data_IF_990725398559
#
_entry.id   IF_990725398559
#
_cell.length_a   1.000
_cell.length_b   1.000
_cell.length_c   1.000
_cell.angle_alpha   90.00
_cell.angle_beta   90.00
_cell.angle_gamma   90.00
#
_symmetry.space_group_name_H-M   'P 1'
#
loop_
_entity.id
_entity.type
_entity.pdbx_description
1 polymer ?
#
# COMPACT_ATOMS: atom_id res chain seq x y z
N UNK A 1 -5.44 26.69 -8.04
CA UNK A 1 -4.11 26.12 -7.45
C UNK A 1 -2.80 27.00 -7.80
N UNK A 2 -1.56 26.98 -7.36
CA UNK A 2 -1.05 27.80 -8.05
C UNK A 2 0.28 27.07 -8.99
N UNK A 3 -0.23 26.24 -9.43
CA UNK A 3 0.40 25.47 -10.31
C UNK A 3 1.09 26.23 -11.59
N UNK A 4 -0.75 26.69 -11.72
CA UNK A 4 -1.02 27.69 -13.21
C UNK A 4 0.07 28.60 -13.44
N UNK A 5 -0.02 29.66 -12.15
CA UNK A 5 0.77 30.75 -11.91
C UNK A 5 2.28 30.26 -12.37
N UNK A 6 2.46 29.31 -11.69
CA UNK A 6 3.95 28.96 -11.48
C UNK A 6 4.46 28.52 -13.08
N UNK A 7 3.83 27.86 -14.04
CA UNK A 7 3.75 27.76 -15.09
C UNK A 7 3.65 29.50 -16.14
N UNK A 8 3.12 30.08 -15.78
CA UNK A 8 3.07 31.33 -16.48
C UNK A 8 4.30 31.83 -16.10
N UNK A 9 4.76 32.13 -15.25
CA UNK A 9 5.65 32.80 -14.70
C UNK A 9 7.26 32.25 -15.16
N UNK A 10 7.20 30.29 -15.55
CA UNK A 10 8.10 30.07 -16.09
C UNK A 10 8.04 30.49 -17.92
N UNK A 11 7.44 30.48 -18.04
CA UNK A 11 7.08 30.73 -19.83
C UNK A 11 7.41 32.48 -19.83
N UNK A 12 6.62 33.22 -19.17
CA UNK A 12 7.13 34.76 -18.71
C UNK A 12 8.97 34.94 -18.89
N UNK A 13 9.03 34.21 -17.98
CA UNK A 13 10.93 34.63 -17.57
C UNK A 13 11.56 33.68 -18.73
N UNK A 14 11.43 33.03 -19.42
CA UNK A 14 11.79 32.43 -20.55
C UNK A 14 12.52 32.97 -21.53
N UNK A 15 13.77 33.29 -21.77
CA UNK A 15 14.37 33.93 -22.61
C UNK A 15 14.23 33.23 -24.35
N UNK A 16 14.24 33.81 -25.60
CA UNK A 16 14.20 33.83 -27.03
C UNK A 16 14.48 31.55 -27.17
N UNK A 17 15.59 31.83 -26.62
CA UNK A 17 15.94 30.39 -26.82
C UNK A 17 15.80 29.17 -25.79
N UNK A 18 14.81 29.49 -25.15
CA UNK A 18 14.60 28.52 -23.72
C UNK A 18 13.72 27.29 -24.49
N UNK A 19 13.76 26.32 -24.40
CA UNK A 19 12.28 25.13 -24.74
C UNK A 19 11.93 24.73 -23.63
N UNK A 20 10.71 25.12 -23.30
CA UNK A 20 9.94 24.07 -22.15
C UNK A 20 9.20 22.72 -22.75
N UNK A 21 9.73 21.71 -22.33
CA UNK A 21 8.75 19.99 -22.77
C UNK A 21 8.45 20.02 -21.72
N UNK A 22 7.10 19.72 -21.97
CA UNK A 22 6.08 18.85 -20.89
C UNK A 22 6.65 17.71 -20.36
N UNK A 23 6.99 17.50 -19.28
CA UNK A 23 7.13 15.72 -19.58
C UNK A 23 5.83 14.54 -19.20
N UNK A 24 4.98 14.96 -19.24
CA UNK A 24 3.08 14.86 -19.18
C UNK A 24 3.66 13.64 -18.32
N UNK A 25 3.72 13.93 -17.01
CA UNK A 25 3.41 12.60 -15.96
C UNK A 25 2.34 11.82 -16.16
N UNK A 26 1.17 11.92 -16.15
CA UNK A 26 0.01 11.84 -16.19
C UNK A 26 -0.02 10.47 -17.52
N UNK A 27 1.25 10.37 -18.26
CA UNK A 27 1.29 9.62 -19.34
C UNK A 27 2.06 8.36 -19.03
N UNK A 28 2.52 8.16 -17.27
CA UNK A 28 2.83 6.68 -16.87
C UNK A 28 1.83 5.58 -16.46
N UNK A 29 0.34 5.85 -17.04
CA UNK A 29 -0.62 4.74 -17.07
C UNK A 29 -1.21 4.67 -18.29
N UNK A 30 -0.74 5.72 -19.63
CA UNK A 30 -1.22 5.53 -20.95
C UNK A 30 -0.49 4.01 -21.74
N UNK A 31 -1.30 3.18 -22.27
CA UNK A 31 -0.63 2.29 -22.78
C UNK A 31 -0.99 2.30 -24.40
N UNK A 32 -1.67 3.37 -25.34
CA UNK A 32 -1.77 2.98 -26.50
C UNK A 32 -1.30 4.81 -27.27
N UNK A 33 -1.30 4.81 -28.14
CA UNK A 33 -0.38 5.83 -29.10
C UNK A 33 -1.84 6.92 -28.91
N UNK A 34 -3.40 6.67 -28.80
CA UNK A 34 -3.94 7.93 -29.20
C UNK A 34 -4.16 8.42 -27.88
N UNK A 35 -3.93 7.70 -26.56
CA UNK A 35 -3.94 8.45 -25.48
C UNK A 35 -2.32 9.30 -25.41
N UNK A 36 -1.59 8.81 -25.92
CA UNK A 36 -0.24 10.12 -26.16
C UNK A 36 -0.79 11.13 -26.81
N UNK A 37 -1.32 10.48 -28.03
CA UNK A 37 -1.64 12.11 -29.30
C UNK A 37 -2.39 12.67 -28.33
N UNK A 38 -3.55 12.50 -27.80
CA UNK A 38 -4.51 12.97 -26.78
C UNK A 38 -3.68 14.22 -25.88
N UNK A 39 -2.86 13.48 -25.12
CA UNK A 39 -2.04 14.62 -24.04
C UNK A 39 -1.23 15.36 -25.00
N UNK A 40 -0.56 15.16 -25.76
CA UNK A 40 0.38 16.11 -26.78
C UNK A 40 -1.00 17.25 -27.38
N UNK A 41 -1.80 16.71 -27.69
CA UNK A 41 -2.78 17.34 -27.80
C UNK A 41 -2.97 18.95 -27.08
N UNK A 42 -3.96 18.27 -26.03
CA UNK A 42 -4.20 18.64 -24.79
C UNK A 42 -2.96 19.63 -24.47
N UNK A 43 -1.66 19.44 -24.75
CA UNK A 43 -0.21 20.34 -24.14
C UNK A 43 -0.19 21.38 -25.24
N UNK A 44 -0.92 20.99 -26.83
CA UNK A 44 -0.14 21.78 -27.39
C UNK A 44 -1.69 22.87 -27.74
N UNK A 45 -3.00 22.93 -27.51
CA UNK A 45 -4.39 23.37 -28.32
C UNK A 45 -4.89 23.26 -26.82
N UNK A 46 -5.10 22.69 -26.05
CA UNK A 46 -6.01 22.69 -24.41
C UNK A 46 -5.43 23.77 -23.34
N UNK A 47 -4.26 23.65 -23.17
CA UNK A 47 -3.23 24.27 -22.19
C UNK A 47 -3.59 25.95 -22.77
N UNK A 48 -3.46 26.49 -24.22
CA UNK A 48 -3.60 27.35 -24.39
C UNK A 48 -4.84 28.63 -24.09
N UNK A 49 -6.12 28.06 -23.34
CA UNK A 49 -7.29 28.61 -22.68
C UNK A 49 -6.78 29.19 -21.77
N UNK A 50 -5.39 28.39 -21.22
CA UNK A 50 -5.23 28.52 -19.73
C UNK A 50 -4.21 30.18 -20.08
N UNK A 51 -3.49 30.14 -21.11
CA UNK A 51 -2.23 31.07 -21.36
C UNK A 51 -2.59 32.45 -21.73
N UNK A 52 -2.34 33.59 -21.22
CA UNK A 52 -2.44 35.08 -21.65
C UNK A 52 -2.59 34.92 -23.47
N UNK A 53 -3.55 35.61 -24.15
CA UNK A 53 -3.51 35.80 -25.77
C UNK A 53 -1.86 36.05 -26.04
N UNK A 54 -1.27 37.00 -25.43
CA UNK A 54 -0.66 37.83 -25.67
C UNK A 54 0.67 36.83 -25.38
N UNK A 55 0.85 36.19 -24.70
CA UNK A 55 2.17 34.85 -24.81
C UNK A 55 1.57 33.86 -25.62
N UNK A 56 0.44 33.51 -26.48
CA UNK A 56 0.00 31.90 -27.02
C UNK A 56 1.40 32.12 -28.35
N UNK A 57 1.56 33.09 -28.77
CA UNK A 57 3.07 32.65 -29.59
C UNK A 57 3.96 32.14 -29.18
N UNK A 58 4.58 32.72 -27.74
CA UNK A 58 5.65 32.85 -27.18
C UNK A 58 5.82 30.95 -26.32
N UNK A 59 4.34 30.87 -26.41
CA UNK A 59 3.78 29.49 -26.10
C UNK A 59 4.09 28.87 -27.16
N UNK A 60 3.50 28.66 -27.91
CA UNK A 60 3.86 27.58 -29.35
C UNK A 60 4.88 27.64 -29.26
N UNK A 61 5.67 28.51 -29.34
CA UNK A 61 7.49 28.55 -30.13
C UNK A 61 8.39 27.57 -28.94
N UNK A 62 8.14 28.08 -27.82
CA UNK A 62 8.85 26.87 -27.11
C UNK A 62 8.41 26.02 -25.87
N UNK A 63 7.42 25.66 -26.01
CA UNK A 63 6.49 24.97 -25.16
C UNK A 63 6.46 23.36 -26.30
N UNK A 64 6.85 22.15 -25.97
CA UNK A 64 6.95 21.08 -26.32
C UNK A 64 6.77 19.99 -25.46
N UNK A 65 5.64 18.71 -26.15
CA UNK A 65 5.18 17.67 -25.40
C UNK A 65 6.22 16.83 -25.53
N UNK A 66 6.26 16.38 -24.12
CA UNK A 66 7.66 15.09 -24.17
C UNK A 66 6.11 14.13 -23.40
N UNK A 67 6.45 12.70 -23.27
CA UNK A 67 6.18 12.13 -22.35
C UNK A 67 6.93 11.24 -21.03
N UNK A 68 5.84 10.53 -20.40
CA UNK A 68 7.32 9.99 -19.35
C UNK A 68 6.44 8.59 -19.04
N UNK A 69 7.23 7.76 -19.15
CA UNK A 69 7.47 6.38 -18.50
C UNK A 69 7.89 5.94 -17.51
N UNK A 70 6.77 5.17 -16.61
CA UNK A 70 7.44 4.56 -15.31
C UNK A 70 7.39 3.11 -15.70
N UNK A 71 8.64 3.12 -15.97
CA UNK A 71 9.83 1.88 -15.80
C UNK A 71 9.20 0.63 -15.22
N UNK A 72 8.88 1.16 -13.99
CA UNK A 72 8.99 0.17 -12.97
C UNK A 72 7.42 -0.84 -13.03
N UNK A 73 6.34 -0.34 -14.16
CA UNK A 73 5.57 -0.89 -14.07
C UNK A 73 5.44 -2.18 -15.49
N UNK A 74 5.97 -1.78 -15.50
CA UNK A 74 6.69 -2.59 -16.87
C UNK A 74 7.48 -4.04 -16.87
N UNK A 75 8.32 -3.45 -16.21
CA UNK A 75 10.21 -3.91 -15.67
C UNK A 75 9.95 -4.95 -14.94
N UNK A 76 8.91 -5.20 -13.95
CA UNK A 76 8.50 -6.08 -13.05
C UNK A 76 10.04 -5.50 -11.57
N UNK A 77 10.35 -4.19 -11.85
CA UNK A 77 11.57 -3.72 -10.97
C UNK A 77 10.80 -3.64 -9.12
N UNK A 78 9.57 -3.47 -9.11
CA UNK A 78 9.02 -2.77 -7.91
C UNK A 78 8.79 -4.30 -7.30
N UNK A 79 8.39 -3.98 -5.66
CA UNK A 79 7.82 -5.10 -5.19
C UNK A 79 6.51 -4.60 -4.72
N UNK A 80 5.78 -3.84 -4.82
CA UNK A 80 4.38 -3.71 -5.46
C UNK A 80 4.60 -4.35 -7.18
N UNK A 81 2.87 -5.76 -6.56
CA UNK A 81 2.89 -6.19 -8.02
C UNK A 81 2.23 -4.98 -8.78
N UNK A 82 2.42 -5.41 -10.12
CA UNK A 82 1.73 -5.04 -11.03
C UNK A 82 1.14 -5.91 -12.07
N UNK A 83 0.46 -5.49 -13.33
CA UNK A 83 0.30 -6.51 -14.38
C UNK A 83 1.81 -7.28 -14.66
N UNK A 84 2.68 -6.36 -15.17
CA UNK A 84 3.64 -6.95 -15.22
C UNK A 84 4.42 -7.81 -14.65
N UNK A 85 4.03 -8.03 -13.15
CA UNK A 85 4.54 -9.13 -12.47
C UNK A 85 4.06 -10.47 -13.04
N UNK A 86 2.75 -10.42 -13.31
CA UNK A 86 2.45 -11.98 -13.97
C UNK A 86 2.80 -11.92 -16.09
N UNK A 87 3.59 -11.11 -16.43
CA UNK A 87 4.27 -11.27 -17.35
C UNK A 87 5.51 -11.97 -17.23
N UNK A 88 5.79 -12.51 -18.30
CA UNK A 88 6.98 -13.38 -18.69
C UNK A 88 8.69 -12.41 -18.82
N UNK A 89 9.88 -12.63 -18.77
CA UNK A 89 10.55 -11.48 -19.58
C UNK A 89 10.46 -10.94 -20.89
N UNK A 90 9.47 -12.17 -21.22
CA UNK A 90 9.99 -12.00 -22.79
C UNK A 90 8.52 -10.73 -23.23
N UNK A 91 7.16 -11.20 -22.62
CA UNK A 91 6.26 -10.14 -22.28
C UNK A 91 6.34 -8.81 -22.10
N UNK A 92 7.43 -8.33 -20.96
CA UNK A 92 7.65 -7.66 -20.33
C UNK A 92 8.93 -6.59 -21.07
N UNK A 93 9.56 -7.50 -22.25
CA UNK A 93 10.49 -6.69 -22.72
C UNK A 93 9.25 -6.25 -24.19
N UNK A 94 7.91 -6.70 -24.99
CA UNK A 94 6.98 -6.39 -25.81
C UNK A 94 6.27 -5.19 -24.83
N UNK A 95 6.00 -5.15 -23.57
CA UNK A 95 5.45 -4.21 -22.96
C UNK A 95 6.72 -2.79 -23.00
N UNK A 96 7.54 -3.02 -22.79
CA UNK A 96 8.55 -1.66 -22.63
C UNK A 96 8.29 -1.14 -23.80
N UNK A 97 8.93 -1.96 -24.78
CA UNK A 97 9.15 -1.55 -26.25
C UNK A 97 7.72 -1.01 -26.74
N UNK A 98 6.62 -1.49 -26.30
CA UNK A 98 5.41 -0.90 -27.13
C UNK A 98 5.06 0.35 -26.47
N UNK A 99 4.96 1.00 -24.93
CA UNK A 99 4.95 1.92 -24.75
C UNK A 99 6.12 3.18 -24.97
N UNK A 100 7.43 2.78 -25.23
CA UNK A 100 8.72 3.46 -25.47
C UNK A 100 8.20 3.78 -26.80
N UNK A 101 7.93 3.23 -27.70
CA UNK A 101 7.48 3.19 -29.53
C UNK A 101 6.08 3.96 -29.48
N UNK A 102 5.22 3.97 -28.67
CA UNK A 102 4.38 4.68 -28.93
C UNK A 102 4.19 6.34 -28.12
N UNK A 103 5.44 6.64 -27.49
CA UNK A 103 5.61 7.52 -26.31
C UNK A 103 6.32 8.30 -27.43
N UNK A 104 7.62 7.69 -28.51
CA UNK A 104 8.27 7.82 -29.06
C UNK A 104 7.67 9.06 -30.68
N UNK A 105 6.65 8.01 -30.76
CA UNK A 105 5.62 8.60 -31.91
C UNK A 105 4.88 9.79 -31.97
N UNK A 106 4.66 10.10 -30.63
CA UNK A 106 3.70 11.12 -30.24
C UNK A 106 4.61 12.14 -29.57
N UNK A 107 5.28 12.05 -28.98
CA UNK A 107 6.46 13.70 -28.43
C UNK A 107 7.25 14.22 -29.07
N UNK A 108 7.35 15.23 -29.39
CA UNK A 108 7.77 16.22 -30.26
C UNK A 108 9.69 16.22 -30.17
N UNK A 109 10.11 16.00 -29.12
CA UNK A 109 11.64 15.67 -29.00
C UNK A 109 11.97 14.31 -27.76
N UNK A 110 11.27 14.24 -26.81
CA UNK A 110 12.10 13.81 -25.47
C UNK A 110 10.52 12.78 -24.94
N UNK A 111 11.41 11.68 -24.87
CA UNK A 111 10.55 10.66 -23.73
C UNK A 111 11.37 10.32 -22.34
N UNK A 112 10.93 10.96 -21.35
CA UNK A 112 11.75 10.66 -20.21
C UNK A 112 11.12 9.07 -19.45
N UNK A 113 12.40 8.75 -18.69
CA UNK A 113 12.11 7.20 -18.73
C UNK A 113 12.61 7.31 -17.18
N UNK A 114 11.18 7.32 -16.10
CA UNK A 114 11.47 7.10 -14.73
C UNK A 114 11.43 6.09 -14.13
N UNK A 115 12.67 5.65 -13.29
CA UNK A 115 12.52 4.33 -12.59
C UNK A 115 12.58 5.35 -10.88
N UNK A 116 12.48 4.40 -10.15
CA UNK A 116 12.46 4.60 -8.37
C UNK A 116 13.49 3.77 -7.88
N UNK A 117 14.20 2.51 -8.51
CA UNK A 117 15.01 2.06 -7.73
C UNK A 117 16.03 1.46 -8.88
N UNK A 118 16.12 2.09 -10.31
CA UNK A 118 17.13 1.43 -10.96
C UNK A 118 18.53 3.08 -11.08
N UNK A 119 19.41 2.07 -11.04
CA UNK A 119 20.45 2.89 -10.97
C UNK A 119 21.21 2.76 -12.12
N UNK A 120 20.42 3.24 -13.12
CA UNK A 120 21.08 3.06 -14.23
C UNK A 120 22.73 3.34 -15.06
N UNK A 121 23.28 3.78 -14.34
CA UNK A 121 24.67 4.40 -14.08
C UNK A 121 25.50 3.17 -13.80
N UNK A 122 25.43 2.92 -12.76
CA UNK A 122 25.83 1.58 -11.77
C UNK A 122 24.66 0.28 -12.40
N UNK A 123 23.89 -0.10 -12.83
CA UNK A 123 23.65 -1.05 -13.66
C UNK A 123 22.97 -1.97 -12.69
N UNK A 124 22.01 -0.81 -11.48
CA UNK A 124 21.80 -1.70 -10.01
C UNK A 124 19.97 -1.94 -10.69
N UNK A 125 19.61 -2.72 -10.52
CA UNK A 125 18.20 -3.16 -10.30
C UNK A 125 17.21 -3.16 -11.89
N UNK A 126 18.22 -3.35 -12.82
CA UNK A 126 17.84 -2.77 -14.16
C UNK A 126 17.20 -4.33 -14.71
N UNK A 127 16.19 -4.11 -15.44
CA UNK A 127 15.52 -5.59 -15.78
C UNK A 127 16.27 -5.66 -16.95
N UNK A 128 17.06 -7.10 -16.97
CA UNK A 128 17.89 -7.33 -17.96
C UNK A 128 17.10 -7.17 -19.85
N UNK A 129 16.22 -7.49 -20.19
CA UNK A 129 14.97 -7.28 -21.30
C UNK A 129 14.43 -5.90 -21.67
N UNK A 130 15.18 -4.54 -20.54
CA UNK A 130 14.44 -3.53 -20.69
C UNK A 130 15.59 -2.76 -21.41
N UNK A 131 16.67 -2.62 -21.48
CA UNK A 131 17.66 -1.86 -22.56
C UNK A 131 17.67 -2.06 -23.81
N UNK A 132 17.80 -3.79 -24.10
CA UNK A 132 17.46 -4.28 -25.62
C UNK A 132 16.09 -3.55 -26.11
N UNK A 133 14.95 -3.71 -25.31
CA UNK A 133 13.48 -2.78 -25.76
C UNK A 133 13.27 -1.43 -26.10
N UNK A 134 14.43 -0.62 -25.64
CA UNK A 134 14.44 1.07 -25.76
C UNK A 134 14.97 1.10 -26.49
N UNK A 135 15.86 0.11 -27.31
CA UNK A 135 17.05 0.13 -28.59
C UNK A 135 16.09 -0.27 -29.68
N UNK A 136 15.35 -1.02 -29.38
CA UNK A 136 14.55 -1.64 -30.59
C UNK A 136 13.48 -0.43 -30.63
N UNK A 137 12.62 -0.35 -29.83
CA UNK A 137 11.63 0.99 -30.34
C UNK A 137 12.22 1.92 -30.49
N UNK A 138 13.22 2.70 -30.35
CA UNK A 138 14.16 3.92 -31.28
C UNK A 138 14.25 3.34 -32.46
N UNK A 139 15.20 2.04 -32.59
CA UNK A 139 15.67 2.18 -33.82
C UNK A 139 13.88 1.87 -34.89
N UNK A 140 13.20 1.60 -34.48
CA UNK A 140 12.08 1.21 -35.16
C UNK A 140 11.29 2.69 -35.44
N UNK A 141 11.15 3.70 -34.98
CA UNK A 141 10.67 4.90 -34.67
C UNK A 141 11.69 5.57 -35.83
N UNK A 142 13.07 5.67 -35.75
CA UNK A 142 14.03 6.31 -36.73
C UNK A 142 14.03 5.83 -38.20
N UNK A 143 13.60 4.81 -38.05
CA UNK A 143 13.49 3.96 -39.47
C UNK A 143 12.22 3.84 -39.76
N UNK A 144 11.39 4.54 -39.25
CA UNK A 144 9.62 4.35 -39.65
C UNK A 144 8.88 3.21 -40.01
N UNK A 145 9.55 2.28 -38.73
CA UNK A 145 9.27 0.62 -38.91
C UNK A 145 7.87 0.55 -37.86
N UNK A 146 7.20 -0.31 -37.67
CA UNK A 146 6.04 -1.09 -37.52
C UNK A 146 6.11 -1.45 -36.26
N UNK A 147 5.55 -1.69 -35.31
CA UNK A 147 5.74 -2.20 -33.77
C UNK A 147 5.98 -3.82 -34.02
N UNK A 148 4.59 -4.52 -35.19
CA UNK A 148 4.74 -5.91 -35.55
C UNK A 148 4.37 -6.48 -34.71
N UNK A 149 3.97 -6.24 -33.20
CA UNK A 149 3.09 -7.29 -32.28
C UNK A 149 1.83 -6.79 -31.52
N UNK A 150 0.86 -7.40 -30.63
CA UNK A 150 -0.08 -6.50 -30.10
C UNK A 150 -0.17 -6.95 -29.07
N UNK A 151 0.11 -5.87 -27.90
CA UNK A 151 -0.35 -5.56 -26.46
C UNK A 151 -1.30 -6.10 -25.69
N UNK A 152 -2.74 -6.08 -26.10
CA UNK A 152 -3.60 -5.74 -25.77
C UNK A 152 -3.95 -7.60 -25.20
N UNK A 153 -3.69 -8.44 -25.79
CA UNK A 153 -3.96 -9.92 -24.84
C UNK A 153 -3.19 -9.95 -24.13
N UNK A 154 -2.04 -9.46 -24.32
CA UNK A 154 -0.86 -9.82 -22.75
C UNK A 154 -1.43 -9.16 -21.85
N UNK A 155 -1.56 -7.61 -21.58
CA UNK A 155 -2.68 -6.87 -20.51
C UNK A 155 -3.35 -7.23 -20.45
N UNK A 156 -4.41 -8.03 -21.16
CA UNK A 156 -5.91 -8.80 -20.46
C UNK A 156 -5.55 -9.87 -19.92
N UNK A 157 -4.40 -10.48 -20.31
CA UNK A 157 -4.41 -11.90 -19.19
C UNK A 157 -3.69 -11.43 -18.04
N UNK A 158 -2.67 -10.89 -18.30
CA UNK A 158 -1.49 -10.33 -17.06
C UNK A 158 -2.32 -9.09 -15.98
N UNK A 159 -3.77 -8.94 -16.57
CA UNK A 159 -4.48 -7.67 -15.78
C UNK A 159 -5.66 -8.60 -14.84
N UNK A 160 -6.32 -9.82 -15.41
CA UNK A 160 -7.16 -10.23 -15.16
C UNK A 160 -6.21 -11.43 -13.39
N UNK A 161 -5.16 -12.12 -13.95
CA UNK A 161 -4.09 -12.68 -12.90
C UNK A 161 -3.76 -11.47 -12.03
N UNK A 162 -3.35 -10.03 -12.18
CA UNK A 162 -3.34 -9.31 -10.75
C UNK A 162 -4.50 -9.09 -10.47
N UNK A 163 -6.05 -9.01 -10.85
CA UNK A 163 -6.56 -8.95 -10.36
C UNK A 163 -7.27 -9.88 -9.62
N UNK A 164 -6.90 -11.43 -9.81
CA UNK A 164 -7.27 -12.20 -9.30
C UNK A 164 -6.37 -12.51 -7.81
N UNK A 165 -5.33 -12.07 -8.45
CA UNK A 165 -3.87 -12.50 -7.31
C UNK A 165 -3.74 -11.76 -6.09
N UNK A 166 -4.06 -10.11 -6.94
CA UNK A 166 -3.97 -9.08 -5.92
C UNK A 166 -5.20 -8.08 -5.29
N UNK A 167 -6.31 -8.24 -6.21
CA UNK A 167 -7.31 -7.61 -5.79
C UNK A 167 -8.88 -8.51 -5.70
N UNK A 168 -8.50 -10.11 -5.81
CA UNK A 168 -9.09 -10.96 -6.04
C UNK A 168 -9.77 -11.51 -4.72
N UNK A 169 -11.38 -11.36 -4.14
CA UNK A 169 -11.83 -12.09 -2.92
C UNK A 169 -11.12 -11.24 -1.68
N UNK A 170 -11.59 -9.57 -1.37
CA UNK A 170 -11.42 -9.10 -0.37
C UNK A 170 -12.77 -8.86 0.50
N UNK A 171 -12.88 -10.14 0.37
CA UNK A 171 -14.08 -10.63 1.59
C UNK A 171 -13.87 -10.74 2.85
N UNK A 172 -14.31 -9.59 3.90
CA UNK A 172 -13.64 -9.28 5.13
C UNK A 172 -14.12 -10.82 5.93
N UNK A 173 -13.22 -11.42 6.27
CA UNK A 173 -13.17 -12.53 7.03
C UNK A 173 -14.26 -12.79 8.22
N UNK A 174 -14.51 -13.55 8.48
CA UNK A 174 -15.54 -13.63 9.90
C UNK A 174 -14.52 -14.92 10.63
N UNK A 175 -14.71 -14.31 11.98
CA UNK A 175 -14.06 -15.07 12.95
C UNK A 175 -15.58 -15.40 13.92
N UNK A 176 -15.60 -16.68 14.96
CA UNK A 176 -16.60 -16.46 15.68
C UNK A 176 -15.66 -16.65 16.98
N UNK A 177 -16.24 -15.39 18.31
CA UNK A 177 -15.14 -15.40 19.37
C UNK A 177 -15.84 -16.21 20.94
N UNK A 178 -15.06 -16.90 21.34
CA UNK A 178 -15.81 -17.89 22.40
C UNK A 178 -15.80 -16.69 23.78
N UNK A 179 -16.56 -17.23 24.01
CA UNK A 179 -16.07 -17.04 25.98
C UNK A 179 -14.98 -17.67 26.83
N UNK A 180 -14.33 -16.90 27.46
CA UNK A 180 -13.25 -17.27 28.27
C UNK A 180 -13.44 -18.62 29.27
N UNK A 181 -13.02 -19.14 29.86
CA UNK A 181 -13.09 -19.97 31.00
C UNK A 181 -12.47 -19.46 32.13
N UNK A 182 -11.89 -18.35 32.03
CA UNK A 182 -11.16 -17.52 33.33
C UNK A 182 -10.41 -16.41 32.55
N UNK A 183 -10.01 -15.39 33.02
CA UNK A 183 -9.08 -14.34 33.42
C UNK A 183 -7.63 -15.03 33.53
N UNK A 184 -7.30 -14.07 32.16
CA UNK A 184 -5.42 -14.73 32.22
C UNK A 184 -4.72 -13.98 33.02
N UNK A 185 -3.37 -14.48 33.34
CA UNK A 185 -2.64 -13.63 33.59
C UNK A 185 -1.66 -12.42 32.58
N UNK A 186 -2.16 -11.34 32.04
CA UNK A 186 -1.26 -10.53 31.41
C UNK A 186 0.28 -10.32 31.55
N UNK A 187 0.79 -11.33 30.58
CA UNK A 187 2.23 -11.63 31.51
C UNK A 187 2.93 -11.78 29.80
N UNK A 188 2.14 -12.07 28.53
CA UNK A 188 2.24 -12.11 27.24
C UNK A 188 3.37 -13.45 27.41
N UNK A 189 2.84 -13.93 27.95
CA UNK A 189 3.67 -15.83 27.73
C UNK A 189 1.98 -16.62 26.64
N UNK A 190 0.78 -16.73 26.74
CA UNK A 190 0.00 -17.29 26.07
C UNK A 190 -0.06 -18.53 26.65
N UNK A 191 0.37 -19.19 28.08
CA UNK A 191 0.42 -20.26 28.25
C UNK A 191 -0.97 -21.03 29.26
N UNK A 192 -2.02 -20.11 29.79
CA UNK A 192 -3.36 -20.30 29.91
C UNK A 192 -3.87 -20.79 29.10
N UNK A 193 -4.76 -21.84 29.74
CA UNK A 193 -5.48 -22.73 29.55
C UNK A 193 -6.80 -22.34 28.76
N UNK A 194 -6.81 -21.07 28.63
CA UNK A 194 -8.23 -19.97 27.88
C UNK A 194 -7.82 -20.05 26.78
N UNK A 195 -6.39 -19.99 26.16
CA UNK A 195 -5.82 -19.83 25.22
C UNK A 195 -5.73 -20.61 24.02
N UNK A 196 -6.07 -22.15 24.85
CA UNK A 196 -6.06 -23.58 23.86
C UNK A 196 -7.64 -23.44 23.49
N UNK A 197 -8.58 -22.93 23.70
CA UNK A 197 -9.73 -22.30 23.52
C UNK A 197 -10.38 -21.50 22.83
N UNK A 198 -9.59 -20.53 23.05
CA UNK A 198 -9.52 -19.41 22.28
C UNK A 198 -10.12 -19.47 20.44
N UNK A 199 -9.87 -18.57 19.67
CA UNK A 199 -10.40 -18.56 18.46
C UNK A 199 -9.23 -18.20 17.33
N UNK A 200 -8.37 -18.85 17.48
CA UNK A 200 -7.08 -19.01 16.23
C UNK A 200 -7.59 -18.02 15.07
N UNK A 201 -6.95 -16.60 14.84
CA UNK A 201 -7.48 -16.12 13.46
C UNK A 201 -6.05 -16.25 12.60
N UNK A 202 -6.06 -16.35 11.13
CA UNK A 202 -4.79 -16.94 10.74
C UNK A 202 -5.58 -17.46 9.53
N UNK A 203 -4.46 -18.16 8.82
CA UNK A 203 -3.00 -16.85 7.99
C UNK A 203 -2.92 -15.53 7.96
N UNK A 204 -2.74 -14.27 8.34
CA UNK A 204 -1.84 -13.69 8.06
C UNK A 204 -2.26 -13.41 6.26
N UNK A 205 -2.23 -12.33 5.58
CA UNK A 205 -1.90 -11.88 4.45
C UNK A 205 -1.21 -11.09 4.54
N UNK A 206 -0.09 -10.89 3.19
CA UNK A 206 1.00 -9.76 2.87
C UNK A 206 -0.06 -8.40 2.32
N UNK A 207 0.06 -7.49 2.88
CA UNK A 207 -0.49 -6.38 2.47
C UNK A 207 0.34 -5.68 1.97
N UNK A 208 1.63 -5.81 1.91
CA UNK A 208 2.94 -4.93 0.87
C UNK A 208 3.18 -5.69 0.01
N UNK A 209 3.83 -6.98 -0.12
CA UNK A 209 3.50 -7.86 -1.69
C UNK A 209 2.62 -8.74 -1.50
N UNK A 210 1.41 -8.78 -1.93
CA UNK A 210 0.44 -9.53 -2.40
C UNK A 210 0.76 -11.02 -2.87
N UNK A 211 1.78 -10.97 -3.81
CA UNK A 211 2.58 -12.30 -4.13
C UNK A 211 3.90 -12.80 -3.86
N UNK A 212 4.43 -12.00 -2.65
CA UNK A 212 5.02 -12.63 -1.31
C UNK A 212 4.85 -13.71 -0.45
N UNK A 213 5.72 -14.68 -0.26
CA UNK A 213 5.14 -15.60 0.89
C UNK A 213 5.65 -14.40 1.89
N UNK A 214 4.81 -14.58 3.31
CA UNK A 214 5.63 -14.27 4.64
C UNK A 214 6.26 -14.70 5.00
N UNK A 215 7.44 -14.21 5.52
CA UNK A 215 8.60 -14.61 6.55
C UNK A 215 8.25 -15.17 7.68
N UNK A 216 7.42 -13.94 8.51
CA UNK A 216 6.42 -14.54 9.49
C UNK A 216 5.28 -15.54 9.90
N UNK A 217 5.51 -16.21 10.57
CA UNK A 217 4.19 -16.70 10.83
C UNK A 217 3.14 -15.55 12.14
N UNK A 218 2.23 -15.24 12.17
CA UNK A 218 1.48 -14.67 13.23
C UNK A 218 -0.06 -15.29 13.16
N UNK A 219 -0.13 -15.46 14.62
CA UNK A 219 -1.16 -15.56 14.95
C UNK A 219 -2.33 -14.87 15.80
N UNK A 220 -2.85 -14.40 15.92
CA UNK A 220 -3.53 -13.94 16.67
C UNK A 220 -4.85 -14.93 17.64
N UNK A 221 -5.20 -14.70 18.88
CA UNK A 221 -5.75 -15.48 19.62
C UNK A 221 -7.29 -14.36 20.09
N UNK A 222 -8.17 -14.98 19.92
CA UNK A 222 -9.35 -14.08 20.82
C UNK A 222 -10.54 -14.74 21.92
N UNK A 223 -10.62 -14.59 23.27
CA UNK A 223 -11.76 -14.84 23.85
C UNK A 223 -12.64 -13.82 24.42
N UNK A 224 -13.50 -13.25 25.38
CA UNK A 224 -14.04 -12.79 25.76
C UNK A 224 -14.93 -13.19 27.22
N UNK A 225 -14.71 -12.29 28.04
CA UNK A 225 -16.00 -12.51 29.19
C UNK A 225 -17.19 -11.21 29.54
N UNK A 226 -17.85 -11.17 30.32
CA UNK A 226 -18.02 -10.15 30.81
C UNK A 226 -17.96 -8.56 31.26
N UNK A 227 -16.65 -8.87 31.55
CA UNK A 227 -15.50 -7.70 31.41
C UNK A 227 -14.82 -7.01 30.69
N UNK A 228 -13.77 -8.37 29.91
CA UNK A 228 -13.26 -7.96 29.20
C UNK A 228 -13.22 -8.67 28.04
N UNK A 229 -12.86 -7.97 26.75
CA UNK A 229 -12.10 -8.38 25.54
C UNK A 229 -10.72 -8.99 25.66
N UNK A 230 -9.99 -10.37 25.85
CA UNK A 230 -8.64 -10.66 25.64
C UNK A 230 -8.33 -10.95 24.31
N UNK A 231 -6.92 -10.66 23.97
CA UNK A 231 -6.58 -10.61 22.74
C UNK A 231 -5.10 -11.25 23.10
N UNK A 232 -4.45 -12.24 21.86
CA UNK A 232 -3.40 -12.72 22.46
C UNK A 232 -2.97 -12.80 20.92
N UNK A 233 -1.72 -12.46 20.62
CA UNK A 233 -0.79 -12.77 19.50
C UNK A 233 0.58 -13.33 19.99
N UNK A 234 1.12 -14.35 18.33
CA UNK A 234 2.28 -14.87 18.60
C UNK A 234 2.74 -15.16 17.36
N UNK A 235 4.27 -14.47 17.11
CA UNK A 235 4.51 -13.88 15.97
C UNK A 235 6.52 -14.23 15.82
N UNK A 236 6.09 -15.78 15.17
CA UNK A 236 7.09 -16.28 14.91
C UNK A 236 8.06 -15.39 13.97
N UNK A 237 9.09 -15.11 14.22
CA UNK A 237 10.21 -14.34 13.28
C UNK A 237 11.33 -14.97 13.32
N UNK A 238 12.10 -15.25 11.75
CA UNK A 238 13.53 -15.78 11.59
C UNK A 238 14.35 -14.70 12.25
N UNK A 239 13.96 -13.58 12.50
CA UNK A 239 14.80 -12.08 12.43
C UNK A 239 15.00 -11.96 14.02
N UNK A 240 14.72 -12.94 14.65
CA UNK A 240 14.37 -12.23 16.03
C UNK A 240 15.86 -11.58 16.60
N UNK A 241 17.10 -11.72 16.47
CA UNK A 241 18.10 -10.87 16.83
C UNK A 241 17.63 -9.57 16.41
N UNK A 242 17.02 -8.94 15.55
CA UNK A 242 16.94 -7.78 14.77
C UNK A 242 15.71 -6.92 15.13
N UNK A 243 14.63 -8.00 15.95
CA UNK A 243 13.52 -6.89 17.05
C UNK A 243 14.20 -5.62 17.00
N UNK A 244 13.26 -4.75 16.57
CA UNK A 244 13.38 -3.45 16.90
C UNK A 244 12.04 -2.45 17.08
N UNK A 245 11.62 -0.91 17.67
CA UNK A 245 10.69 -0.68 17.71
C UNK A 245 11.03 0.79 17.88
N UNK A 246 11.08 1.46 17.01
CA UNK A 246 11.54 2.74 17.11
C UNK A 246 9.81 3.86 17.95
N UNK A 247 10.58 4.97 18.56
CA UNK A 247 9.70 5.72 19.70
C UNK A 247 8.49 5.95 19.40
N UNK A 248 6.93 4.84 19.19
CA UNK A 248 5.66 4.98 19.05
C UNK A 248 4.92 6.00 19.89
N UNK A 249 5.01 6.08 21.13
CA UNK A 249 4.75 7.49 21.99
C UNK A 249 4.55 8.87 21.46
N UNK A 250 5.60 9.03 20.22
CA UNK A 250 6.07 10.10 20.39
C UNK A 250 5.16 10.68 18.71
N UNK A 251 4.56 10.13 17.95
CA UNK A 251 4.23 10.50 16.42
C UNK A 251 2.84 10.12 16.13
N UNK A 252 1.77 10.63 15.95
CA UNK A 252 0.25 10.50 15.27
C UNK A 252 0.43 10.26 13.84
N UNK A 253 1.69 9.94 13.47
CA UNK A 253 1.81 9.56 11.84
C UNK A 253 3.04 8.39 11.57
N UNK A 254 4.07 8.30 12.79
CA UNK A 254 4.96 7.56 12.10
C UNK A 254 4.91 5.99 13.19
N UNK A 255 3.94 5.01 13.78
CA UNK A 255 3.00 4.32 13.68
C UNK A 255 3.54 2.85 12.81
N UNK A 256 3.15 3.41 11.92
CA UNK A 256 3.21 2.63 10.56
C UNK A 256 5.31 2.58 9.75
N UNK A 257 5.21 1.65 10.50
CA UNK A 257 6.73 1.17 9.92
C UNK A 257 7.75 1.39 11.23
N UNK A 258 7.56 1.30 12.33
CA UNK A 258 8.23 1.58 13.22
C UNK A 258 8.72 0.26 13.91
N UNK A 259 8.76 -0.84 13.31
CA UNK A 259 9.39 -1.75 13.45
C UNK A 259 8.73 -3.07 13.53
N UNK A 260 8.78 -3.85 14.98
CA UNK A 260 7.86 -5.13 14.94
C UNK A 260 7.29 -4.74 16.04
N UNK A 261 5.67 -4.58 15.53
CA UNK A 261 4.47 -4.23 16.38
C UNK A 261 3.80 -4.97 15.99
N UNK A 262 2.47 -5.05 16.66
CA UNK A 262 1.09 -5.34 16.37
C UNK A 262 -0.16 -4.28 16.62
N UNK A 263 -0.49 -4.02 15.96
CA UNK A 263 -1.75 -3.07 15.64
C UNK A 263 -2.57 -3.97 15.36
N UNK A 264 -4.38 -3.29 16.16
CA UNK A 264 -5.35 -4.17 16.67
C UNK A 264 -6.54 -3.03 16.02
N UNK A 265 -7.52 -3.14 15.70
CA UNK A 265 -8.29 -1.75 15.16
C UNK A 265 -9.91 -2.72 15.89
N UNK A 266 -10.49 -2.22 16.55
CA UNK A 266 -11.48 -2.66 17.46
C UNK A 266 -13.03 -1.99 16.80
N UNK A 267 -13.76 -2.07 16.21
CA UNK A 267 -15.13 -1.25 16.29
C UNK A 267 -16.24 -1.87 17.19
N UNK A 268 -16.89 -0.75 17.20
CA UNK A 268 -17.84 -0.83 18.43
C UNK A 268 -19.34 -1.08 18.27
N UNK A 269 -19.45 -1.37 16.61
CA UNK A 269 -20.67 -2.10 16.48
C UNK A 269 -20.36 -2.53 14.93
N UNK A 270 -21.47 -3.36 13.97
CA UNK A 270 -21.32 -3.84 12.81
C UNK A 270 -20.89 -2.84 11.47
N UNK A 271 -20.91 -1.40 12.09
CA UNK A 271 -20.80 -0.52 10.69
C UNK A 271 -19.09 -0.59 11.07
N UNK A 272 -18.81 -0.33 12.38
CA UNK A 272 -17.32 0.34 12.63
C UNK A 272 -17.30 1.96 13.10
N UNK A 273 -18.77 2.38 13.22
CA UNK A 273 -19.20 3.93 13.38
C UNK A 273 -18.26 4.18 14.00
N UNK A 274 -17.94 4.03 15.33
CA UNK A 274 -16.51 3.89 16.08
C UNK A 274 -15.46 2.97 16.55
N UNK A 275 -14.17 3.02 16.20
CA UNK A 275 -13.09 2.16 16.20
C UNK A 275 -11.88 3.04 16.96
N UNK A 276 -11.65 2.07 17.65
CA UNK A 276 -10.03 1.82 18.61
C UNK A 276 -8.80 1.32 17.49
N UNK A 277 -7.85 1.99 17.82
CA UNK A 277 -6.07 1.36 17.26
C UNK A 277 -5.44 1.12 18.80
N UNK A 278 -5.39 0.01 18.98
CA UNK A 278 -4.58 -0.36 20.51
C UNK A 278 -2.66 -0.70 19.67
N UNK A 279 -1.91 -0.37 19.21
CA UNK A 279 -0.62 -0.75 19.10
C UNK A 279 0.41 -0.81 20.21
N UNK A 280 0.92 -2.49 19.86
CA UNK A 280 2.16 -2.40 20.96
C UNK A 280 3.11 -3.66 19.93
N UNK A 281 4.34 -2.90 20.54
CA UNK A 281 5.53 -3.09 19.99
C UNK A 281 6.28 -4.34 20.84
N UNK A 282 7.05 -5.05 20.43
CA UNK A 282 7.56 -6.42 20.89
C UNK A 282 8.34 -5.89 22.61
N UNK A 283 8.73 -4.92 22.82
CA UNK A 283 9.50 -4.32 23.58
C UNK A 283 8.44 -3.51 24.70
N UNK A 284 6.97 -3.79 24.65
CA UNK A 284 6.33 -3.54 25.62
C UNK A 284 5.89 -1.87 25.08
N UNK A 285 6.15 -1.13 23.84
CA UNK A 285 5.85 0.10 23.95
C UNK A 285 3.92 0.40 23.54
N UNK A 286 3.73 1.05 23.79
CA UNK A 286 2.28 1.61 23.45
C UNK A 286 1.99 2.46 23.19
N UNK A 287 0.94 2.81 21.87
CA UNK A 287 0.28 3.74 21.06
C UNK A 287 -0.90 3.35 20.87
N UNK A 288 -1.85 4.29 20.82
CA UNK A 288 -3.34 4.02 21.19
C UNK A 288 -4.28 4.78 20.49
N UNK A 289 -5.15 4.94 19.91
CA UNK A 289 -6.48 6.12 19.62
C UNK A 289 -7.54 5.80 18.92
N UNK A 290 -8.46 6.99 19.12
CA UNK A 290 -9.77 6.43 18.57
C UNK A 290 -10.09 7.06 17.25
N UNK A 291 -11.06 6.57 16.60
CA UNK A 291 -11.94 6.88 15.32
C UNK A 291 -12.87 7.19 15.48
N UNK A 292 -14.10 8.22 14.46
CA UNK A 292 -14.97 8.08 14.49
C UNK A 292 -15.19 8.58 12.83
N UNK A 293 -16.43 7.63 12.50
CA UNK A 293 -16.84 7.50 10.83
C UNK A 293 -17.37 9.03 10.75
N UNK A 294 -17.49 9.52 9.28
CA UNK A 294 -18.06 10.69 9.48
C UNK A 294 -19.25 10.51 8.76
N UNK A 295 -20.21 11.51 8.14
CA UNK A 295 -21.30 11.18 7.83
C UNK A 295 -21.35 10.21 6.41
N UNK A 296 -20.15 11.04 5.55
CA UNK A 296 -20.26 9.96 4.43
C UNK A 296 -19.31 8.49 4.13
N UNK A 297 -19.91 7.75 3.77
CA UNK A 297 -19.13 6.15 3.81
C UNK A 297 -17.95 6.00 3.80
N UNK A 298 -17.36 6.86 2.98
CA UNK A 298 -15.79 7.05 3.08
C UNK A 298 -15.53 8.51 3.99
N UNK A 299 -16.09 9.10 4.46
CA UNK A 299 -15.29 10.32 5.32
C UNK A 299 -14.80 9.72 6.64
N UNK A 300 -13.93 9.47 7.26
CA UNK A 300 -13.06 9.54 8.76
C UNK A 300 -12.58 10.65 9.60
N UNK A 301 -13.48 11.03 10.12
CA UNK A 301 -12.87 12.07 11.10
C UNK A 301 -11.42 11.86 11.51
N UNK A 302 -10.50 12.49 11.06
CA UNK A 302 -8.78 11.96 11.52
C UNK A 302 -8.84 11.26 12.95
N UNK A 303 -7.47 10.22 13.13
CA UNK A 303 -6.95 9.79 14.31
C UNK A 303 -7.37 9.98 15.65
N UNK A 304 -7.90 10.39 17.25
CA UNK A 304 -7.77 10.63 18.02
C UNK A 304 -6.92 10.30 18.54
N UNK A 305 -5.38 10.58 18.54
CA UNK A 305 -4.58 10.34 19.34
C UNK A 305 -4.03 11.00 20.47
N UNK A 306 -5.05 11.84 21.31
CA UNK A 306 -4.98 12.26 22.33
C UNK A 306 -6.06 11.20 23.41
N UNK A 307 -6.34 9.74 22.75
CA UNK A 307 -7.05 8.95 23.47
C UNK A 307 -6.32 8.28 24.35
N UNK A 308 -6.16 7.91 25.50
CA UNK A 308 -5.18 7.12 26.19
C UNK A 308 -6.31 5.80 27.16
N UNK A 309 -6.19 4.94 26.19
CA UNK A 309 -7.33 3.78 26.94
C UNK A 309 -6.66 3.07 28.32
N UNK A 310 -7.56 2.85 29.29
CA UNK A 310 -6.92 1.90 30.43
C UNK A 310 -7.40 0.33 30.04
N UNK A 311 -6.26 -0.13 29.84
CA UNK A 311 -6.16 -1.71 29.31
C UNK A 311 -4.74 -2.52 29.62
N UNK A 312 -5.00 -3.37 30.56
CA UNK A 312 -3.51 -4.11 30.67
C UNK A 312 -3.08 -5.07 29.42
N UNK A 313 -1.78 -4.78 29.04
CA UNK A 313 -1.32 -5.23 28.49
C UNK A 313 0.12 -5.82 28.61
N UNK A 314 1.05 -7.01 28.47
CA UNK A 314 2.26 -7.74 28.14
C UNK A 314 2.61 -8.24 26.99
N UNK A 315 3.69 -8.11 26.94
CA UNK A 315 4.83 -8.93 25.76
C UNK A 315 5.98 -9.89 26.28
N UNK A 316 5.89 -11.02 25.75
CA UNK A 316 7.15 -11.49 25.74
C UNK A 316 7.87 -11.94 25.24
N UNK A 317 9.39 -11.98 24.84
CA UNK A 317 10.43 -12.07 23.98
C UNK A 317 11.51 -13.46 23.92
N UNK A 318 10.49 -14.73 22.89
CA UNK A 318 11.30 -16.08 23.30
C UNK A 318 12.53 -16.06 22.59
N UNK A 319 12.72 -17.66 22.10
CA UNK A 319 13.93 -17.77 21.87
C UNK A 319 13.34 -17.57 19.59
N UNK A 320 12.08 -17.76 19.47
CA UNK A 320 12.26 -17.89 17.69
C UNK A 320 10.68 -17.45 17.66
N UNK A 321 10.23 -16.47 18.36
CA UNK A 321 8.67 -15.93 18.78
C UNK A 321 8.64 -14.47 19.68
N UNK A 322 8.35 -13.65 19.43
CA UNK A 322 7.47 -12.61 20.09
C UNK A 322 6.00 -12.69 20.33
N UNK A 323 5.52 -12.21 21.51
CA UNK A 323 3.96 -12.29 21.54
C UNK A 323 3.51 -11.31 22.41
N UNK A 324 2.45 -10.61 22.49
CA UNK A 324 1.84 -9.79 22.75
C UNK A 324 0.28 -10.20 23.51
N UNK A 325 0.29 -9.90 24.95
CA UNK A 325 -1.12 -10.48 25.33
C UNK A 325 -2.28 -8.98 25.97
N UNK A 326 -3.37 -8.84 25.75
CA UNK A 326 -4.18 -7.91 26.33
C UNK A 326 -5.24 -8.17 26.99
N UNK A 327 -5.76 -7.66 28.36
CA UNK A 327 -7.21 -7.65 28.58
C UNK A 327 -7.24 -6.02 28.50
N UNK A 328 -8.61 -6.07 27.63
CA UNK A 328 -9.22 -4.44 27.27
C UNK A 328 -10.26 -4.64 27.99
N UNK A 329 -10.83 -3.70 28.93
CA UNK A 329 -12.38 -3.89 29.54
C UNK A 329 -13.09 -3.35 28.57
N UNK A 330 -14.46 -3.97 28.16
CA UNK A 330 -15.61 -3.33 27.58
C UNK A 330 -15.96 -1.71 27.66
N UNK A 331 -15.87 -1.55 28.83
CA UNK A 331 -16.40 -0.07 29.42
C UNK A 331 -14.85 0.78 28.82
N UNK A 332 -13.61 0.27 28.55
CA UNK A 332 -12.62 1.50 28.10
C UNK A 332 -13.15 1.33 26.58
N UNK A 333 -13.91 0.44 25.78
CA UNK A 333 -14.26 0.60 24.25
C UNK A 333 -15.59 1.30 24.20
N UNK A 334 -16.38 1.70 25.68
CA UNK A 334 -16.79 2.60 25.73
C UNK A 334 -18.67 1.93 25.56
N UNK A 335 -18.71 0.44 25.53
CA UNK A 335 -19.33 -0.41 25.71
C UNK A 335 -19.65 -1.90 26.72
N UNK A 336 -20.70 -2.66 26.24
CA UNK A 336 -21.28 -3.33 27.22
C UNK A 336 -20.19 -4.43 26.17
N UNK A 337 -19.95 -5.76 27.28
CA UNK A 337 -19.76 -6.97 26.77
C UNK A 337 -20.93 -7.55 25.48
N UNK A 338 -20.64 -7.51 24.40
CA UNK A 338 -21.25 -8.27 23.57
C UNK A 338 -22.06 -9.61 24.27
N UNK A 339 -23.83 -9.81 23.48
CA UNK A 339 -24.89 -10.53 23.70
C UNK A 339 -24.43 -11.90 22.56
N UNK A 340 -24.81 -12.83 23.00
CA UNK A 340 -24.47 -14.16 22.38
C UNK A 340 -24.92 -14.14 20.37
N UNK A 341 -24.27 -14.13 19.66
CA UNK A 341 -24.93 -13.49 18.10
C UNK A 341 -24.38 -12.24 17.72
N UNK A 342 -24.03 -11.33 18.59
CA UNK A 342 -24.11 -10.19 18.50
C UNK A 342 -22.37 -9.81 17.33
N UNK A 343 -22.32 -8.84 16.93
CA UNK A 343 -20.76 -8.53 16.10
C UNK A 343 -20.37 -7.42 15.96
N UNK A 344 -19.07 -7.42 16.07
CA UNK A 344 -18.23 -6.25 15.94
C UNK A 344 -17.43 -6.40 14.53
N UNK A 345 -16.94 -5.21 14.22
CA UNK A 345 -16.19 -5.57 12.85
C UNK A 345 -14.63 -4.92 13.56
N UNK A 346 -13.50 -5.76 13.07
CA UNK A 346 -12.11 -5.79 13.61
C UNK A 346 -11.25 -6.11 12.82
N UNK A 347 -10.15 -5.76 12.94
CA UNK A 347 -8.79 -6.58 12.36
C UNK A 347 -7.44 -6.39 12.98
N UNK A 348 -6.51 -7.22 12.21
CA UNK A 348 -4.77 -7.57 12.91
C UNK A 348 -4.18 -7.27 11.70
N UNK A 349 -3.47 -6.23 12.44
CA UNK A 349 -1.85 -6.15 11.67
C UNK A 349 -0.87 -6.46 12.48
N UNK A 350 -0.02 -6.97 11.56
CA UNK A 350 1.41 -6.98 12.16
C UNK A 350 2.22 -6.33 11.19
N UNK A 351 3.35 -5.06 11.72
CA UNK A 351 4.17 -4.56 11.08
C UNK A 351 5.17 -5.69 11.71
N UNK A 352 6.24 -6.09 10.99
CA UNK A 352 7.46 -6.85 11.50
C UNK A 352 8.74 -5.97 10.68
N UNK A 353 9.60 -5.63 11.40
CA UNK A 353 10.60 -4.51 10.35
C UNK A 353 11.70 -5.41 9.57
N UNK A 354 12.79 -4.65 9.69
CA UNK A 354 13.31 -4.49 8.08
C UNK A 354 13.94 -5.57 7.57
N UNK A 355 14.05 -6.74 6.41
CA UNK A 355 15.13 -7.78 6.56
C UNK A 355 15.72 -7.52 5.07
N UNK A 356 16.91 -8.77 5.01
CA UNK A 356 17.47 -8.56 3.64
C UNK A 356 16.68 -9.89 2.95
N UNK A 357 17.62 -9.41 1.47
CA UNK A 357 18.02 -8.87 0.85
C UNK A 357 17.74 -7.48 0.53
N UNK A 358 16.30 -7.27 1.09
CA UNK A 358 15.71 -5.22 0.22
C UNK A 358 15.22 -5.02 1.84
N UNK A 359 16.28 -4.45 2.73
CA UNK A 359 16.43 -4.38 4.51
C UNK A 359 14.88 -3.16 4.10
N UNK A 360 13.48 -4.30 4.20
CA UNK A 360 12.29 -3.46 3.76
C UNK A 360 11.31 -4.61 5.11
N UNK A 361 10.40 -3.61 5.63
CA UNK A 361 9.41 -3.75 6.18
C UNK A 361 8.57 -4.95 5.97
N UNK A 362 8.12 -6.25 6.45
CA UNK A 362 7.08 -7.21 6.17
C UNK A 362 5.84 -6.76 6.94
N UNK A 363 4.66 -7.00 6.27
CA UNK A 363 3.49 -6.03 6.88
C UNK A 363 2.71 -7.36 6.44
N UNK A 364 1.89 -7.63 7.39
CA UNK A 364 0.73 -9.03 7.09
C UNK A 364 -0.80 -8.17 8.17
N UNK A 365 -1.72 -8.92 7.68
CA UNK A 365 -3.08 -8.56 8.25
C UNK A 365 -4.30 -9.73 7.92
N UNK A 366 -4.85 -9.65 9.24
CA UNK A 366 -5.80 -11.01 9.36
C UNK A 366 -7.10 -10.92 7.93
N UNK A 367 -7.56 -9.75 7.79
CA UNK A 367 -8.68 -9.48 6.94
C UNK A 367 -7.85 -8.38 5.81
N UNK A 368 -8.26 -8.60 4.35
CA UNK A 368 -7.34 -7.73 3.70
C UNK A 368 -7.14 -6.57 3.28
N UNK A 369 -6.18 -5.93 3.81
CA UNK A 369 -5.48 -4.87 3.32
C UNK A 369 -5.01 -4.21 2.28
N UNK A 370 -5.32 -5.34 1.60
CA UNK A 370 -3.82 -4.69 0.51
C UNK A 370 -4.46 -3.34 -0.43
N UNK A 371 -3.40 -2.77 -0.75
CA UNK A 371 -3.68 -0.91 -1.25
C UNK A 371 -4.27 -0.37 -0.58
N UNK A 372 -4.04 -0.54 0.75
CA UNK A 372 -4.31 0.55 2.32
C UNK A 372 -3.23 0.85 2.94
N UNK A 373 -2.68 2.12 2.93
CA UNK A 373 -1.78 2.34 4.01
C UNK A 373 -2.37 2.23 5.38
N UNK A 374 -3.53 2.61 5.94
CA UNK A 374 -4.25 2.31 7.32
C UNK A 374 -5.61 1.38 7.40
N UNK A 375 -5.63 1.11 8.30
CA UNK A 375 -6.30 0.09 8.80
C UNK A 375 -7.80 1.05 8.88
N UNK A 376 -8.66 1.13 7.80
CA UNK A 376 -9.52 1.50 7.42
C UNK A 376 -10.95 0.44 7.97
N UNK A 377 -11.93 1.26 8.51
CA UNK A 377 -13.25 -0.30 8.82
C UNK A 377 -14.34 -1.00 7.04
N UNK A 378 -13.77 -0.15 5.76
CA UNK A 378 -14.10 -0.92 4.85
C UNK A 378 -13.39 -2.05 4.82
N UNK A 379 -11.89 -2.47 5.59
CA UNK A 379 -11.21 -3.55 5.23
C UNK A 379 -11.56 -4.36 6.93
N UNK A 380 -12.18 -4.18 7.48
CA UNK A 380 -12.15 -5.22 8.49
C UNK A 380 -13.10 -6.44 8.79
N UNK A 381 -13.11 -7.59 9.68
CA UNK A 381 -13.46 -8.74 9.37
C UNK A 381 -14.33 -7.92 10.37
N UNK A 382 -15.35 -9.41 10.68
CA UNK A 382 -16.33 -9.69 11.36
C UNK A 382 -16.31 -10.36 12.37
N UNK A 383 -15.98 -9.77 14.00
CA UNK A 383 -15.85 -11.15 15.16
C UNK A 383 -17.20 -11.26 15.53
N UNK A 384 -17.94 -12.54 15.77
CA UNK A 384 -19.10 -12.90 15.97
C UNK A 384 -19.37 -13.20 17.19
N UNK A 385 -19.96 -13.03 18.41
CA UNK A 385 -19.34 -13.43 19.90
C UNK A 385 -20.32 -14.06 20.66
N UNK A 386 -20.02 -15.86 20.85
CA UNK A 386 -21.09 -16.82 21.47
C UNK A 386 -21.05 -17.22 22.84
#
# INVERSE_FOLDING_TARGET
GLLNDFMLGILEGAGRGTMIVDGNEHSYFTKDFAGYESARQFIHETMLGAVPKDQHSKYRDQVRAGHAIYADIHSNTREQAYASTFMTPAERAQAIEWVVYQALRSSDKYVWFYNQRCQYLNNLNVAPEMPPAIERARRKVANNEEIGFDMAPIWEKAGKEYNRVVRGSIEPLKAEIPRAAGRPKIDGRLDEAMWKKASELGPFRNIRRAVNPLQTRTMAYMAYDETNLYIGTRCEDPAMDKLRVDNIEKTEGEVYGAGNLIQVAIGTDERASKYYYLTIGYDNQRWDALTERGDHPDEINGKNSSWDGKYEHATHVGKTYWSVEMAIPWKTLGRQAPEAGEKIKGNFRLCAGERPPRDLPEWSSWSDMRMSRTMEAKHFGTWEFN
#
